data_IF_884107986781
#
_entry.id   IF_884107986781
#
_cell.length_a   1.000
_cell.length_b   1.000
_cell.length_c   1.000
_cell.angle_alpha   90.00
_cell.angle_beta   90.00
_cell.angle_gamma   90.00
#
_symmetry.space_group_name_H-M   'P 1'
#
loop_
_entity.id
_entity.type
_entity.pdbx_description
1 polymer ?
#
# COMPACT_ATOMS: atom_id res chain seq x y z
N UNK A 1 -24.64 9.32 -50.75
CA UNK A 1 -24.06 7.84 -50.99
C UNK A 1 -24.74 7.38 -49.54
N UNK A 2 -25.98 6.90 -49.64
CA UNK A 2 -27.11 6.03 -49.04
C UNK A 2 -26.32 6.03 -47.23
N UNK A 3 -27.58 6.96 -46.39
CA UNK A 3 -28.11 6.78 -45.01
C UNK A 3 -28.84 5.66 -45.34
N UNK A 4 -28.71 4.17 -44.56
CA UNK A 4 -29.48 3.67 -43.91
C UNK A 4 -30.20 3.60 -42.77
N UNK A 5 -31.03 3.82 -42.40
CA UNK A 5 -31.95 3.93 -41.55
C UNK A 5 -32.53 2.35 -41.35
N UNK A 6 -32.24 1.61 -39.98
CA UNK A 6 -33.09 0.41 -39.59
C UNK A 6 -34.26 0.64 -38.86
N UNK A 7 -35.28 0.50 -39.07
CA UNK A 7 -36.25 0.43 -38.30
C UNK A 7 -36.37 -0.95 -37.14
N UNK A 8 -36.53 -0.33 -35.87
CA UNK A 8 -36.46 -1.43 -35.24
C UNK A 8 -38.00 -1.41 -34.60
N UNK A 9 -38.13 -3.16 -35.01
CA UNK A 9 -39.98 -3.14 -34.92
C UNK A 9 -39.91 -3.68 -33.48
N UNK A 10 -40.71 -3.53 -32.27
CA UNK A 10 -40.81 -3.81 -30.73
C UNK A 10 -41.38 -5.29 -31.13
N UNK A 11 -40.66 -6.03 -30.03
CA UNK A 11 -41.67 -7.27 -29.56
C UNK A 11 -42.13 -7.20 -28.38
N UNK A 12 -43.73 -7.31 -28.45
CA UNK A 12 -44.52 -7.18 -26.61
C UNK A 12 -43.77 -8.66 -26.51
N UNK A 13 -43.31 -8.75 -25.42
CA UNK A 13 -43.47 -10.42 -24.73
C UNK A 13 -44.78 -10.29 -23.85
N UNK A 14 -45.50 -11.12 -23.82
CA UNK A 14 -46.54 -11.03 -23.09
C UNK A 14 -46.67 -11.83 -21.71
N UNK A 15 -46.66 -11.37 -20.66
CA UNK A 15 -46.61 -11.87 -19.57
C UNK A 15 -47.15 -13.70 -19.19
N UNK A 16 -46.57 -14.28 -18.32
CA UNK A 16 -47.61 -15.54 -18.00
C UNK A 16 -47.20 -15.81 -16.64
N UNK A 17 -48.41 -15.79 -16.12
CA UNK A 17 -48.69 -15.62 -14.53
C UNK A 17 -48.17 -17.24 -13.96
N UNK A 18 -47.53 -17.19 -12.81
CA UNK A 18 -47.33 -17.74 -11.63
C UNK A 18 -47.79 -18.43 -11.15
N UNK A 19 -48.15 -19.82 -10.81
CA UNK A 19 -48.93 -20.79 -10.40
C UNK A 19 -48.51 -20.49 -8.60
N UNK A 20 -49.77 -20.37 -7.62
CA UNK A 20 -49.88 -20.18 -6.61
C UNK A 20 -48.99 -21.52 -5.79
N UNK A 21 -48.08 -20.80 -4.88
CA UNK A 21 -47.50 -21.97 -3.45
C UNK A 21 -48.89 -22.43 -2.41
N UNK A 22 -48.86 -23.15 -1.89
CA UNK A 22 -49.75 -23.60 -1.40
C UNK A 22 -49.01 -23.88 0.33
N UNK A 23 -49.23 -22.96 1.19
CA UNK A 23 -49.55 -22.98 2.26
C UNK A 23 -48.69 -24.48 3.55
N UNK A 24 -47.53 -23.84 4.64
CA UNK A 24 -47.74 -24.34 5.28
C UNK A 24 -47.80 -25.97 6.34
N UNK A 25 -46.69 -26.04 6.34
CA UNK A 25 -46.33 -27.52 7.46
C UNK A 25 -46.00 -26.95 8.64
N UNK A 26 -46.30 -26.50 10.35
CA UNK A 26 -45.15 -26.53 11.06
C UNK A 26 -44.64 -28.08 11.60
N UNK A 27 -43.69 -27.70 12.13
CA UNK A 27 -42.99 -29.07 12.56
C UNK A 27 -42.10 -28.75 13.40
N UNK A 28 -42.41 -29.10 14.72
CA UNK A 28 -41.85 -28.97 15.92
C UNK A 28 -41.19 -30.19 16.52
N UNK A 29 -39.91 -30.40 16.83
CA UNK A 29 -38.73 -30.89 17.27
C UNK A 29 -37.16 -29.88 17.80
N UNK A 30 -37.42 -29.63 18.70
CA UNK A 30 -36.77 -30.22 20.35
C UNK A 30 -36.19 -31.90 20.07
N UNK A 31 -34.53 -31.26 19.37
CA UNK A 31 -33.56 -32.15 19.93
C UNK A 31 -32.46 -31.10 20.19
N UNK A 32 -32.41 -31.13 21.83
CA UNK A 32 -31.36 -30.57 22.23
C UNK A 32 -29.23 -30.62 22.11
N UNK A 33 -29.05 -29.80 21.27
CA UNK A 33 -27.42 -29.79 21.55
C UNK A 33 -26.88 -29.51 22.29
N UNK A 34 -25.69 -29.67 23.23
CA UNK A 34 -25.33 -28.77 24.43
C UNK A 34 -24.27 -27.76 23.73
N UNK A 35 -24.50 -26.55 24.85
CA UNK A 35 -24.06 -25.50 24.77
C UNK A 35 -22.42 -25.67 24.80
N UNK A 36 -21.79 -24.96 23.38
CA UNK A 36 -20.22 -25.08 23.52
C UNK A 36 -19.54 -24.30 24.81
N UNK A 37 -20.33 -23.46 25.11
CA UNK A 37 -19.52 -23.09 26.55
C UNK A 37 -19.42 -23.41 27.89
N UNK A 38 -19.70 -24.90 27.96
CA UNK A 38 -19.37 -25.26 29.95
C UNK A 38 -18.03 -26.58 29.90
N UNK A 39 -17.54 -26.54 28.23
CA UNK A 39 -16.20 -27.47 28.16
C UNK A 39 -14.49 -26.21 28.91
N UNK A 40 -14.80 -25.67 28.95
CA UNK A 40 -13.39 -24.46 29.67
C UNK A 40 -13.40 -24.31 30.98
N UNK A 41 -14.17 -24.63 31.95
CA UNK A 41 -14.09 -24.12 33.34
C UNK A 41 -13.28 -25.04 34.41
N UNK A 42 -13.05 -26.23 33.82
CA UNK A 42 -12.42 -27.26 34.79
C UNK A 42 -10.80 -27.69 34.54
N UNK A 43 -9.76 -26.56 34.70
CA UNK A 43 -8.46 -26.58 35.08
C UNK A 43 -7.71 -25.20 35.97
N UNK A 44 -8.43 -25.58 37.07
CA UNK A 44 -7.60 -24.71 38.51
C UNK A 44 -7.39 -25.72 39.02
N UNK A 45 -5.86 -26.29 38.62
CA UNK A 45 -4.62 -26.82 39.84
C UNK A 45 -4.63 -25.80 40.97
N UNK A 46 -3.98 -26.61 41.93
CA UNK A 46 -3.74 -25.73 43.07
C UNK A 46 -2.99 -25.01 43.51
N UNK A 47 -2.69 -23.42 43.82
CA UNK A 47 -1.60 -23.15 43.86
C UNK A 47 -0.15 -23.32 44.56
N UNK A 48 0.76 -22.88 43.39
CA UNK A 48 1.92 -23.64 44.39
C UNK A 48 2.34 -22.65 44.85
N UNK A 49 3.34 -22.43 45.85
CA UNK A 49 4.08 -21.67 46.87
C UNK A 49 5.09 -21.00 45.74
N UNK A 50 5.18 -19.97 45.30
CA UNK A 50 6.43 -18.81 45.80
C UNK A 50 8.14 -19.65 46.02
N UNK A 51 8.44 -20.32 44.48
CA UNK A 51 9.60 -20.61 44.58
C UNK A 51 10.57 -19.47 44.21
N UNK A 52 11.83 -18.82 45.28
CA UNK A 52 12.63 -17.99 44.97
C UNK A 52 13.17 -18.77 43.46
N UNK A 53 13.52 -18.19 42.37
CA UNK A 53 14.54 -18.05 41.18
C UNK A 53 15.42 -18.06 41.49
N UNK A 54 16.82 -18.75 41.36
CA UNK A 54 18.00 -18.24 41.58
C UNK A 54 18.49 -17.14 40.03
N UNK A 55 19.17 -16.42 40.71
CA UNK A 55 19.62 -15.51 39.58
C UNK A 55 20.52 -15.97 38.50
N UNK A 56 19.82 -16.23 36.81
CA UNK A 56 21.01 -16.63 35.80
C UNK A 56 22.01 -15.77 35.97
N UNK A 57 23.21 -17.32 35.73
CA UNK A 57 24.33 -16.78 35.80
C UNK A 57 24.34 -16.39 34.28
N UNK A 58 25.04 -15.62 33.76
CA UNK A 58 25.51 -15.12 32.48
C UNK A 58 25.59 -16.26 31.34
N UNK A 59 24.69 -15.87 30.60
CA UNK A 59 24.93 -17.09 29.45
C UNK A 59 25.57 -16.56 28.16
N UNK A 60 26.90 -17.14 28.50
CA UNK A 60 27.56 -16.34 27.01
C UNK A 60 27.19 -17.09 25.96
N UNK A 61 26.12 -16.36 24.78
CA UNK A 61 25.69 -17.01 23.87
C UNK A 61 26.40 -16.45 22.78
N UNK A 62 27.33 -17.19 22.33
CA UNK A 62 27.97 -17.15 21.10
C UNK A 62 27.11 -15.87 20.13
N UNK A 63 27.74 -14.41 19.75
CA UNK A 63 26.81 -13.97 19.01
C UNK A 63 26.89 -14.22 17.12
N UNK A 64 25.77 -14.76 16.95
CA UNK A 64 25.53 -15.15 15.41
C UNK A 64 25.79 -13.84 14.56
N UNK A 65 26.72 -14.42 14.07
CA UNK A 65 27.21 -13.29 12.97
C UNK A 65 26.34 -13.07 12.14
N UNK A 66 25.69 -12.23 12.42
CA UNK A 66 24.90 -11.36 10.97
C UNK A 66 25.87 -11.07 9.69
N UNK A 67 24.97 -12.13 8.33
CA UNK A 67 26.32 -11.48 7.20
C UNK A 67 26.12 -10.74 6.99
N UNK A 68 27.17 -9.72 7.37
CA UNK A 68 27.88 -8.11 7.05
C UNK A 68 27.89 -8.50 5.50
N UNK A 69 26.58 -7.81 5.08
CA UNK A 69 27.14 -7.48 3.10
C UNK A 69 28.39 -6.61 3.20
N UNK A 70 29.52 -7.20 2.91
CA UNK A 70 29.92 -5.96 2.41
C UNK A 70 29.32 -5.00 1.44
N UNK A 71 29.42 -3.87 1.66
CA UNK A 71 29.82 -2.62 0.47
C UNK A 71 30.92 -2.74 -0.41
N UNK A 72 30.61 -2.35 -2.11
CA UNK A 72 32.06 -2.31 -2.43
C UNK A 72 32.28 -0.85 -1.91
N UNK A 73 33.68 -0.73 -2.14
CA UNK A 73 34.47 0.17 -1.72
C UNK A 73 34.20 1.46 -3.01
N UNK A 74 34.36 2.67 -2.81
CA UNK A 74 34.25 3.55 -3.85
C UNK A 74 35.20 3.15 -5.20
N UNK A 75 36.52 2.97 -5.08
CA UNK A 75 37.35 2.39 -5.67
C UNK A 75 36.56 1.54 -6.81
N UNK A 76 35.81 0.78 -5.87
CA UNK A 76 35.24 -0.54 -7.36
C UNK A 76 34.00 -0.29 -7.92
N UNK A 77 33.56 0.77 -7.08
CA UNK A 77 31.96 1.39 -7.71
C UNK A 77 32.79 2.31 -8.77
N UNK A 78 33.87 2.87 -9.11
CA UNK A 78 34.19 3.73 -9.63
C UNK A 78 34.68 2.58 -11.07
N UNK A 79 35.30 2.05 -10.69
CA UNK A 79 35.76 0.97 -12.05
C UNK A 79 34.85 0.24 -12.61
N UNK A 80 33.80 -0.16 -11.57
CA UNK A 80 32.49 -0.54 -12.63
C UNK A 80 31.61 0.45 -13.00
N UNK A 81 31.64 1.67 -12.64
CA UNK A 81 31.03 3.21 -13.73
C UNK A 81 31.96 3.44 -14.51
N UNK A 82 33.25 3.04 -14.75
CA UNK A 82 34.24 3.16 -15.73
C UNK A 82 34.10 2.09 -17.06
N UNK A 83 33.48 1.13 -16.49
CA UNK A 83 33.77 -0.32 -17.51
C UNK A 83 32.49 -0.46 -17.69
N UNK A 84 31.39 0.26 -17.10
CA UNK A 84 30.45 0.53 -17.99
C UNK A 84 29.68 1.00 -19.35
N UNK A 85 30.95 2.62 -18.69
CA UNK A 85 31.22 3.63 -20.14
C UNK A 85 31.89 3.24 -21.02
N UNK A 86 33.03 2.03 -20.53
CA UNK A 86 33.63 0.99 -21.61
C UNK A 86 32.74 0.41 -22.53
N UNK A 87 31.91 -0.33 -22.12
CA UNK A 87 30.90 -1.17 -22.77
C UNK A 87 30.07 -0.49 -23.54
N UNK A 88 29.77 0.71 -23.08
CA UNK A 88 28.71 1.79 -24.15
C UNK A 88 29.21 2.25 -25.19
N UNK A 89 30.63 2.82 -24.77
CA UNK A 89 31.43 3.58 -26.14
C UNK A 89 31.78 2.65 -27.28
N UNK A 90 31.65 1.08 -26.99
CA UNK A 90 32.26 0.29 -27.85
C UNK A 90 31.01 -0.20 -29.01
N UNK A 91 30.65 0.86 -30.15
CA UNK A 91 30.43 1.23 -31.14
C UNK A 91 30.79 -0.58 -31.75
N UNK A 92 29.43 -1.02 -32.66
CA UNK A 92 30.08 -2.18 -33.63
C UNK A 92 30.71 -1.36 -34.67
N UNK A 93 31.82 -1.86 -34.59
CA UNK A 93 33.18 -1.50 -35.34
C UNK A 93 32.92 -1.90 -36.85
N UNK A 94 32.28 -0.53 -37.48
CA UNK A 94 32.30 -0.67 -38.89
C UNK A 94 32.82 -1.44 -39.84
N UNK A 95 32.15 -2.29 -40.34
CA UNK A 95 32.80 -3.34 -40.94
C UNK A 95 34.10 -3.42 -41.73
N UNK A 96 35.08 -3.66 -41.15
CA UNK A 96 36.07 -3.47 -42.10
C UNK A 96 36.27 -3.80 -43.75
N UNK A 97 36.70 -3.66 -44.78
CA UNK A 97 36.26 -4.13 -46.25
C UNK A 97 36.68 -4.84 -46.72
N UNK A 98 37.30 -5.82 -45.85
CA UNK A 98 38.23 -6.98 -46.57
C UNK A 98 37.78 -8.30 -45.65
N UNK A 99 38.06 -9.38 -46.47
CA UNK A 99 37.56 -10.53 -46.96
C UNK A 99 36.36 -11.35 -47.09
N UNK A 100 36.11 -11.93 -47.98
CA UNK A 100 35.35 -12.78 -48.67
C UNK A 100 34.56 -14.26 -47.91
N UNK A 101 33.93 -13.16 -46.80
CA UNK A 101 33.00 -14.30 -45.56
C UNK A 101 32.13 -14.45 -45.94
N UNK A 102 30.79 -15.50 -46.45
CA UNK A 102 29.49 -15.56 -46.38
C UNK A 102 28.90 -14.86 -45.84
N UNK A 103 27.96 -13.99 -46.09
CA UNK A 103 27.34 -12.96 -45.41
C UNK A 103 26.38 -13.16 -44.04
N UNK A 104 26.38 -14.86 -44.21
CA UNK A 104 24.98 -15.49 -43.22
C UNK A 104 25.82 -15.39 -41.90
N UNK A 105 26.95 -16.19 -41.89
CA UNK A 105 28.01 -16.86 -40.79
C UNK A 105 28.29 -15.25 -39.59
N UNK A 106 28.57 -14.18 -40.75
CA UNK A 106 29.37 -13.24 -40.01
C UNK A 106 28.13 -12.28 -39.33
N UNK A 107 26.58 -11.92 -39.45
CA UNK A 107 25.80 -11.64 -38.67
C UNK A 107 24.92 -12.59 -37.37
N UNK A 108 25.23 -13.72 -37.46
CA UNK A 108 24.98 -14.73 -36.50
C UNK A 108 26.07 -14.38 -35.36
N UNK A 109 27.59 -14.27 -35.65
CA UNK A 109 28.42 -13.70 -34.44
C UNK A 109 28.48 -12.38 -34.29
N UNK A 110 28.11 -11.64 -34.74
CA UNK A 110 27.89 -10.42 -34.68
C UNK A 110 26.68 -10.15 -33.16
N UNK A 111 25.51 -10.87 -33.69
CA UNK A 111 24.54 -10.82 -32.94
C UNK A 111 24.91 -11.28 -31.94
N UNK A 112 25.38 -12.65 -31.34
CA UNK A 112 25.97 -13.02 -30.15
C UNK A 112 26.65 -12.58 -29.69
N UNK A 113 27.72 -11.69 -30.15
CA UNK A 113 28.71 -10.70 -29.47
C UNK A 113 27.90 -9.48 -28.89
N UNK A 114 26.59 -8.92 -29.60
CA UNK A 114 26.06 -7.65 -29.07
C UNK A 114 25.31 -8.41 -27.79
N UNK A 115 24.57 -9.86 -27.87
CA UNK A 115 23.74 -10.14 -26.78
C UNK A 115 24.77 -10.69 -25.84
N UNK A 116 25.60 -10.98 -25.79
CA UNK A 116 26.70 -10.85 -24.41
C UNK A 116 27.08 -9.93 -24.15
N UNK A 117 27.31 -8.93 -24.69
CA UNK A 117 27.89 -7.37 -24.53
C UNK A 117 26.43 -6.73 -23.72
N UNK A 118 25.49 -6.77 -23.82
CA UNK A 118 24.08 -6.54 -23.51
C UNK A 118 23.90 -7.56 -22.03
N UNK A 119 23.96 -8.73 -22.02
CA UNK A 119 23.94 -9.23 -20.37
C UNK A 119 25.35 -8.80 -19.76
N UNK A 120 26.60 -8.52 -20.07
CA UNK A 120 27.79 -7.85 -19.67
C UNK A 120 27.56 -6.71 -18.73
N UNK A 121 26.30 -5.48 -19.62
CA UNK A 121 25.93 -4.30 -19.00
C UNK A 121 24.64 -4.61 -18.23
N UNK A 122 23.74 -5.72 -18.30
CA UNK A 122 22.65 -5.94 -17.43
C UNK A 122 23.21 -6.15 -15.93
N UNK A 123 24.34 -7.15 -16.24
CA UNK A 123 24.78 -7.44 -14.88
C UNK A 123 25.68 -6.12 -14.13
N UNK A 124 26.30 -5.71 -14.88
CA UNK A 124 26.91 -4.61 -14.38
C UNK A 124 26.17 -3.43 -13.62
N UNK A 125 25.18 -2.81 -14.33
CA UNK A 125 23.68 -2.09 -13.64
C UNK A 125 23.29 -2.84 -12.76
N UNK A 126 22.98 -4.01 -12.65
CA UNK A 126 22.13 -4.35 -11.19
C UNK A 126 22.51 -4.86 -9.89
N UNK A 127 24.33 -4.64 -10.74
CA UNK A 127 25.54 -4.74 -9.42
C UNK A 127 25.53 -3.39 -8.89
N UNK A 128 26.33 -2.38 -9.89
CA UNK A 128 25.74 -0.67 -9.26
C UNK A 128 24.05 -0.53 -8.78
N UNK A 129 22.86 -1.08 -9.10
CA UNK A 129 21.86 -0.49 -8.53
C UNK A 129 21.50 -1.27 -6.64
N UNK A 130 22.65 -2.41 -6.91
CA UNK A 130 22.52 -3.23 -5.66
C UNK A 130 23.56 -1.98 -4.51
N UNK A 131 24.62 -2.14 -4.96
CA UNK A 131 25.50 -1.29 -4.21
C UNK A 131 25.03 0.12 -3.92
N UNK A 132 24.09 0.81 -4.61
CA UNK A 132 23.97 2.20 -4.43
C UNK A 132 22.38 2.54 -3.47
N UNK A 133 21.57 1.13 -3.50
CA UNK A 133 20.79 1.03 -2.41
C UNK A 133 21.04 0.67 -1.03
N UNK A 134 22.01 0.06 -0.69
CA UNK A 134 22.55 -0.48 0.06
C UNK A 134 23.48 0.42 1.31
N UNK A 135 23.48 2.34 0.46
CA UNK A 135 24.02 3.02 1.07
C UNK A 135 24.03 4.41 0.57
N UNK A 136 22.65 4.94 0.24
CA UNK A 136 21.82 5.56 -0.17
C UNK A 136 22.50 7.24 0.23
N UNK A 137 23.08 7.31 1.36
CA UNK A 137 23.92 8.57 1.38
C UNK A 137 24.82 9.18 1.23
N UNK A 138 25.49 8.11 0.08
CA UNK A 138 26.95 8.38 -0.47
C UNK A 138 26.38 9.89 -1.63
N UNK A 139 27.28 10.52 -1.88
CA UNK A 139 26.55 11.73 -2.73
C UNK A 139 26.74 11.20 -4.21
N UNK A 140 27.40 10.45 -4.43
CA UNK A 140 27.71 9.97 -5.92
C UNK A 140 26.69 8.74 -6.57
N UNK A 141 25.49 8.80 -5.46
CA UNK A 141 24.54 7.53 -5.87
C UNK A 141 23.63 8.04 -6.82
N UNK A 142 22.97 8.90 -6.84
CA UNK A 142 22.73 9.65 -8.27
C UNK A 142 22.88 9.96 -9.90
N UNK A 143 24.56 9.90 -9.26
CA UNK A 143 24.74 9.77 -10.66
C UNK A 143 25.44 8.64 -11.34
N UNK A 144 25.82 8.12 -10.50
CA UNK A 144 26.12 6.39 -10.98
C UNK A 144 24.35 5.84 -11.38
N UNK A 145 23.32 6.15 -10.46
CA UNK A 145 22.03 5.84 -11.98
C UNK A 145 21.72 6.19 -12.74
N UNK A 146 22.24 7.63 -12.96
CA UNK A 146 22.20 8.59 -13.94
C UNK A 146 22.61 7.97 -15.19
N UNK A 147 24.15 7.42 -15.05
CA UNK A 147 24.79 6.44 -15.71
C UNK A 147 24.48 4.97 -16.24
N UNK A 148 23.79 4.58 -15.09
CA UNK A 148 23.15 3.29 -15.51
C UNK A 148 21.77 3.49 -16.64
N UNK A 149 21.06 4.75 -16.42
CA UNK A 149 20.18 5.10 -17.39
C UNK A 149 20.32 5.57 -18.62
N UNK A 150 21.74 5.86 -18.80
CA UNK A 150 22.11 6.00 -20.58
C UNK A 150 22.62 4.78 -20.90
N UNK A 151 23.34 4.23 -19.69
CA UNK A 151 24.02 3.34 -20.39
C UNK A 151 23.08 2.16 -21.30
N UNK A 152 21.83 1.77 -20.26
CA UNK A 152 20.93 0.95 -20.71
C UNK A 152 19.91 1.44 -22.09
N UNK A 153 19.87 2.69 -22.09
CA UNK A 153 19.18 3.36 -23.63
C UNK A 153 20.02 3.67 -24.19
N UNK A 154 21.44 3.40 -24.46
CA UNK A 154 22.38 3.32 -25.78
C UNK A 154 22.63 2.03 -26.10
N UNK A 155 21.90 0.87 -25.42
CA UNK A 155 21.48 -0.32 -25.60
C UNK A 155 20.25 -0.95 -26.03
N UNK A 156 19.21 0.04 -25.44
CA UNK A 156 17.95 -0.28 -25.93
C UNK A 156 17.79 -1.10 -24.73
N UNK A 157 18.22 -1.07 -24.05
CA UNK A 157 17.82 -1.72 -22.66
C UNK A 157 16.68 -0.87 -22.01
N UNK A 158 15.80 -1.77 -20.95
CA UNK A 158 14.79 -0.97 -20.32
C UNK A 158 15.34 -0.66 -19.23
N UNK A 159 16.10 0.13 -18.40
CA UNK A 159 16.46 0.33 -17.21
C UNK A 159 15.16 0.56 -16.00
N UNK A 160 13.66 0.63 -15.97
CA UNK A 160 12.99 0.32 -14.92
C UNK A 160 12.41 -1.21 -15.17
N UNK A 161 12.74 -2.12 -16.04
CA UNK A 161 12.25 -3.71 -15.84
C UNK A 161 13.71 -4.12 -14.92
N UNK A 162 14.79 -3.63 -15.31
CA UNK A 162 15.90 -4.03 -14.20
C UNK A 162 15.87 -3.25 -12.60
N UNK A 163 15.67 -2.39 -12.69
CA UNK A 163 15.51 -1.82 -11.26
C UNK A 163 14.57 -1.52 -10.08
N UNK A 164 13.32 -2.52 -10.80
CA UNK A 164 12.12 -3.34 -10.22
C UNK A 164 12.23 -4.59 -10.28
N UNK A 165 13.66 -5.19 -10.44
CA UNK A 165 14.04 -6.68 -9.97
C UNK A 165 13.68 -6.93 -8.69
N UNK A 166 13.73 -8.14 -8.20
CA UNK A 166 13.66 -8.67 -7.15
C UNK A 166 15.70 -9.10 -6.94
N UNK A 167 16.27 -7.73 -6.61
CA UNK A 167 17.68 -8.06 -6.61
C UNK A 167 18.80 -8.46 -5.12
N UNK A 168 18.43 -8.28 -4.01
CA UNK A 168 18.63 -8.07 -2.60
C UNK A 168 17.63 -8.70 -2.15
N UNK A 169 17.88 -9.91 -1.37
CA UNK A 169 17.00 -10.61 -0.48
C UNK A 169 15.31 -10.81 -0.84
N UNK A 170 15.40 -11.16 -2.33
CA UNK A 170 13.53 -11.23 -2.52
C UNK A 170 12.96 -9.82 -2.59
N UNK A 171 13.50 -8.38 -2.17
CA UNK A 171 13.52 -7.18 -2.87
C UNK A 171 13.70 -6.61 -3.50
N UNK A 172 13.01 -5.48 -3.84
CA UNK A 172 13.25 -4.41 -4.94
C UNK A 172 14.34 -3.89 -4.76
N UNK A 173 15.06 -3.11 -5.54
CA UNK A 173 15.84 -1.60 -5.23
C UNK A 173 15.47 -0.98 -4.38
N UNK A 174 14.22 -0.29 -4.65
CA UNK A 174 13.14 0.78 -4.38
C UNK A 174 12.92 0.33 -2.81
N UNK A 175 12.66 -1.05 -2.47
CA UNK A 175 12.44 -1.24 -1.05
C UNK A 175 14.02 -0.50 -0.40
N UNK A 176 15.26 -1.37 -0.77
CA UNK A 176 16.03 -1.12 -0.03
C UNK A 176 16.54 0.66 0.37
N UNK A 177 16.24 1.38 -1.04
CA UNK A 177 16.53 2.52 -0.79
C UNK A 177 15.41 3.33 0.15
N UNK A 178 14.10 2.78 0.30
CA UNK A 178 13.18 3.74 1.16
C UNK A 178 13.85 2.74 2.82
N UNK A 179 14.19 1.61 2.76
CA UNK A 179 14.58 1.18 4.35
C UNK A 179 16.27 1.82 4.73
N UNK A 180 16.96 1.88 3.61
CA UNK A 180 18.29 2.59 4.22
C UNK A 180 18.51 4.16 4.25
N UNK A 181 17.44 4.51 3.93
CA UNK A 181 16.85 6.47 3.15
C UNK A 181 16.63 6.79 4.55
N UNK A 182 16.60 6.09 5.39
CA UNK A 182 15.59 6.73 6.89
C UNK A 182 16.74 7.75 7.40
N UNK A 183 16.29 8.86 7.52
CA UNK A 183 17.85 9.58 8.53
C UNK A 183 17.74 9.33 9.89
N UNK A 184 18.98 8.88 10.37
CA UNK A 184 18.98 8.03 11.58
C UNK A 184 18.32 9.21 13.07
N UNK A 185 18.44 10.88 12.74
CA UNK A 185 18.29 11.58 13.76
C UNK A 185 17.03 12.37 13.61
N UNK A 186 16.33 12.79 14.16
CA UNK A 186 15.30 13.46 14.29
C UNK A 186 15.02 15.09 13.77
N UNK A 187 15.62 14.95 12.66
CA UNK A 187 15.21 16.22 11.86
C UNK A 187 14.08 16.41 12.13
N UNK A 188 13.40 17.32 12.30
CA UNK A 188 12.33 18.44 12.11
C UNK A 188 11.71 19.08 10.85
N UNK A 189 12.50 19.03 9.80
CA UNK A 189 12.49 19.38 8.70
C UNK A 189 11.57 18.22 7.81
N UNK A 190 10.98 18.99 6.43
CA UNK A 190 9.94 18.43 5.72
C UNK A 190 11.54 17.01 5.07
N UNK A 191 10.90 15.86 5.49
CA UNK A 191 12.05 14.75 4.68
C UNK A 191 11.34 15.20 3.50
N UNK A 192 12.46 15.53 3.01
CA UNK A 192 12.45 15.29 1.08
C UNK A 192 12.88 13.92 0.93
N UNK A 193 12.10 13.67 -0.15
CA UNK A 193 12.02 12.28 -0.88
C UNK A 193 13.59 12.33 -1.30
N UNK A 194 14.15 10.91 -0.66
CA UNK A 194 15.73 10.60 -1.16
C UNK A 194 16.08 10.77 -2.39
N UNK A 195 16.71 11.43 -3.38
CA UNK A 195 16.69 11.51 -4.88
C UNK A 195 17.02 10.27 -5.51
N UNK A 196 17.49 8.95 -4.99
CA UNK A 196 17.74 7.62 -5.39
C UNK A 196 15.87 7.10 -5.37
N UNK A 197 15.28 7.60 -4.30
CA UNK A 197 13.53 7.38 -4.24
C UNK A 197 13.03 7.97 -5.39
N UNK A 198 13.60 9.38 -5.76
CA UNK A 198 12.52 10.14 -6.12
C UNK A 198 12.98 9.44 -7.78
N UNK A 199 14.30 9.24 -8.24
CA UNK A 199 14.53 8.89 -9.79
C UNK A 199 13.81 7.17 -9.46
N UNK A 200 13.99 6.42 -8.67
CA UNK A 200 13.58 5.36 -8.92
C UNK A 200 11.70 4.93 -8.92
N UNK A 201 11.08 6.05 -8.56
CA UNK A 201 9.47 6.07 -8.44
C UNK A 201 9.42 7.42 -10.25
N UNK A 202 10.12 8.05 -10.49
CA UNK A 202 9.81 8.34 -12.03
C UNK A 202 9.24 7.68 -13.13
N UNK A 203 9.67 6.23 -12.83
CA UNK A 203 9.10 5.36 -13.78
C UNK A 203 7.72 4.94 -13.63
N UNK A 204 6.63 4.24 -13.79
CA UNK A 204 5.70 3.64 -13.52
C UNK A 204 6.02 2.03 -13.08
N UNK A 205 5.43 1.78 -12.02
CA UNK A 205 6.02 0.89 -10.67
C UNK A 205 4.92 -0.26 -10.79
N UNK A 206 5.35 -1.46 -11.48
CA UNK A 206 4.97 -2.90 -11.54
C UNK A 206 4.01 -3.03 -10.01
N UNK A 207 3.22 -3.64 -10.09
CA UNK A 207 2.51 -4.15 -8.90
C UNK A 207 3.05 -4.72 -7.68
N UNK A 208 4.22 -5.81 -7.89
CA UNK A 208 4.82 -5.79 -7.25
C UNK A 208 6.09 -5.14 -6.33
N UNK A 209 6.66 -4.35 -7.04
CA UNK A 209 7.17 -3.02 -6.79
C UNK A 209 6.86 -1.83 -5.84
N UNK A 210 5.29 -2.15 -6.17
CA UNK A 210 4.35 -0.96 -4.94
C UNK A 210 4.24 -1.69 -3.83
N UNK A 211 4.07 -3.20 -4.13
CA UNK A 211 3.81 -3.90 -2.35
C UNK A 211 5.35 -3.77 -1.71
N UNK A 212 6.29 -3.81 -2.38
CA UNK A 212 7.30 -4.17 -1.65
C UNK A 212 7.93 -2.60 -0.98
N UNK A 213 7.93 -1.15 -2.06
CA UNK A 213 8.20 0.06 -1.29
C UNK A 213 7.21 0.24 -0.05
N UNK A 214 5.76 -0.24 -0.39
CA UNK A 214 4.60 -0.18 0.92
C UNK A 214 5.06 -0.91 2.07
N UNK A 215 5.74 -1.66 1.95
CA UNK A 215 6.47 -2.61 2.73
C UNK A 215 7.09 -2.85 3.67
N UNK A 216 8.61 -1.36 2.77
CA UNK A 216 9.45 -0.96 3.41
C UNK A 216 9.15 0.35 4.16
N UNK A 217 8.25 1.44 3.53
CA UNK A 217 7.57 2.35 4.43
C UNK A 217 6.61 1.30 5.66
N UNK A 218 6.49 0.65 5.99
CA UNK A 218 5.87 0.14 7.18
C UNK A 218 7.00 -0.36 7.91
N UNK A 219 7.99 -1.59 7.55
CA UNK A 219 8.90 -1.36 8.38
C UNK A 219 9.46 -0.56 9.40
N UNK A 220 9.60 0.79 8.03
CA UNK A 220 10.16 2.59 9.10
C UNK A 220 8.83 3.07 9.69
N UNK A 221 7.66 2.75 9.97
CA UNK A 221 6.31 3.04 10.14
C UNK A 221 6.53 4.89 9.66
N UNK A 222 7.17 5.10 7.84
CA UNK A 222 7.09 6.20 7.76
C UNK A 222 5.90 6.39 6.79
N UNK A 223 4.71 7.16 7.23
CA UNK A 223 3.02 7.48 6.70
C UNK A 223 3.49 8.43 5.99
N UNK A 224 4.61 9.28 6.17
CA UNK A 224 4.74 10.25 5.28
C UNK A 224 4.95 10.44 4.06
N UNK A 225 6.43 9.73 3.68
CA UNK A 225 6.79 9.29 2.87
C UNK A 225 6.16 8.12 2.07
N UNK A 226 5.32 7.29 2.39
CA UNK A 226 4.64 6.73 1.73
C UNK A 226 3.36 7.61 1.22
N UNK A 227 2.48 8.86 1.88
CA UNK A 227 1.58 9.44 0.88
C UNK A 227 2.15 10.25 0.21
N UNK A 228 3.63 10.60 -0.03
CA UNK A 228 4.75 11.30 -0.91
C UNK A 228 4.74 9.86 -2.22
N UNK A 229 5.28 8.80 -2.11
CA UNK A 229 5.18 7.78 -2.74
C UNK A 229 4.05 7.64 -4.20
N UNK A 230 2.53 7.25 -3.06
CA UNK A 230 1.37 7.41 -3.75
C UNK A 230 1.27 8.62 -4.58
N UNK A 231 1.75 9.97 -4.23
CA UNK A 231 1.40 11.03 -5.24
C UNK A 231 2.41 10.94 -6.13
N UNK A 232 3.10 10.43 -6.28
CA UNK A 232 4.28 10.01 -7.39
C UNK A 232 3.57 9.23 -8.79
N UNK A 233 3.75 10.03 -9.94
CA UNK A 233 3.35 9.40 -10.87
C UNK A 233 3.54 7.78 -11.24
N UNK A 234 4.99 7.83 -10.81
CA UNK A 234 5.10 6.33 -10.45
C UNK A 234 4.49 5.04 -10.02
N UNK A 235 3.87 5.40 -9.37
CA UNK A 235 2.93 5.24 -7.96
C UNK A 235 1.36 4.49 -7.98
N UNK A 236 1.04 6.08 -8.78
CA UNK A 236 -0.44 5.88 -8.57
C UNK A 236 -1.04 5.20 -10.09
N UNK A 237 -1.72 4.44 -9.37
CA UNK A 237 -2.67 3.18 -10.32
C UNK A 237 -3.51 3.87 -11.60
N UNK A 238 -3.69 3.60 -12.32
CA UNK A 238 -4.36 3.71 -13.92
C UNK A 238 -5.80 4.28 -12.57
N UNK A 239 -6.01 5.30 -12.94
CA UNK A 239 -6.94 6.58 -12.72
C UNK A 239 -8.56 5.37 -13.63
N UNK A 240 -9.20 5.60 -12.32
CA UNK A 240 -10.23 4.84 -13.39
C UNK A 240 -10.91 6.35 -14.28
N UNK A 241 -11.57 6.01 -15.14
CA UNK A 241 -12.68 7.01 -15.81
C UNK A 241 -13.05 7.80 -15.20
N UNK A 242 -14.09 7.18 -14.09
CA UNK A 242 -14.83 7.56 -12.94
C UNK A 242 -13.94 8.90 -12.20
N UNK A 243 -12.83 8.05 -11.53
CA UNK A 243 -11.93 8.85 -10.93
C UNK A 243 -11.61 10.04 -11.69
N UNK A 244 -11.13 10.33 -12.83
CA UNK A 244 -10.75 11.25 -13.92
C UNK A 244 -12.01 12.09 -14.22
N UNK A 245 -13.19 11.78 -14.13
CA UNK A 245 -14.28 12.55 -14.56
C UNK A 245 -14.21 13.52 -13.29
N UNK A 246 -14.36 12.61 -12.15
CA UNK A 246 -14.62 13.53 -10.89
C UNK A 246 -13.96 13.94 -10.34
N UNK A 247 -12.48 13.53 -10.88
CA UNK A 247 -11.13 14.52 -10.33
C UNK A 247 -11.02 15.82 -11.67
N UNK A 248 -11.56 16.32 -12.15
CA UNK A 248 -11.90 17.53 -12.90
C UNK A 248 -11.58 18.91 -12.16
N UNK A 249 -11.40 18.89 -11.05
CA UNK A 249 -10.90 19.62 -9.97
C UNK A 249 -9.41 19.48 -9.56
N UNK A 250 -8.57 18.62 -10.01
CA UNK A 250 -7.39 18.04 -9.50
C UNK A 250 -7.24 16.36 -8.99
N UNK A 251 -6.27 15.94 -10.02
CA UNK A 251 -6.37 14.52 -9.54
C UNK A 251 -4.85 14.29 -8.11
N UNK A 252 -5.43 14.75 -7.21
CA UNK A 252 -5.21 14.43 -5.66
C UNK A 252 -5.53 13.48 -5.03
N UNK A 253 -4.63 11.97 -5.36
CA UNK A 253 -4.69 10.92 -3.82
C UNK A 253 -4.97 12.14 -2.68
N UNK A 254 -5.97 11.57 -1.93
CA UNK A 254 -6.31 12.40 -0.48
C UNK A 254 -5.02 11.60 0.52
N UNK A 255 -4.64 12.52 1.20
CA UNK A 255 -3.48 11.94 1.71
C UNK A 255 -4.12 12.16 3.39
N UNK A 256 -3.26 10.88 4.40
CA UNK A 256 -3.71 10.99 5.13
C UNK A 256 -2.65 11.47 6.22
N UNK A 257 -2.90 12.40 7.13
CA UNK A 257 -1.44 12.23 8.32
C UNK A 257 -1.69 11.62 9.62
N UNK A 258 -0.53 11.00 9.78
CA UNK A 258 -0.75 10.33 11.07
C UNK A 258 0.39 10.53 11.96
N UNK A 259 -0.56 11.00 13.20
CA UNK A 259 -0.08 11.06 14.07
C UNK A 259 0.03 10.27 15.68
N UNK A 260 1.04 9.41 15.85
CA UNK A 260 1.85 8.17 16.85
C UNK A 260 1.87 9.25 18.34
N UNK A 261 0.59 8.88 18.99
CA UNK A 261 0.24 9.34 20.51
C UNK A 261 1.89 9.01 21.04
N UNK A 262 2.06 9.89 22.06
CA UNK A 262 3.41 9.18 23.20
C UNK A 262 3.89 8.41 23.35
N UNK A 263 5.17 7.69 24.02
CA UNK A 263 5.36 6.64 23.90
C UNK A 263 4.69 5.11 25.09
N UNK A 264 4.10 6.51 26.28
CA UNK A 264 3.34 5.68 27.45
C UNK A 264 2.16 5.27 26.54
N UNK A 265 1.63 5.58 25.72
CA UNK A 265 0.38 5.18 24.74
C UNK A 265 0.50 4.01 23.76
N UNK A 266 1.38 2.84 24.53
CA UNK A 266 1.51 1.88 23.55
C UNK A 266 0.40 1.25 22.30
N UNK A 267 0.85 1.59 20.89
CA UNK A 267 0.01 1.43 20.05
C UNK A 267 -1.57 1.90 19.89
N UNK A 268 -1.52 3.27 20.22
CA UNK A 268 -1.87 4.33 20.00
C UNK A 268 -2.11 5.43 19.06
N UNK A 269 -2.40 5.11 17.91
CA UNK A 269 -2.40 6.23 16.78
C UNK A 269 -3.54 7.56 16.60
N UNK A 270 -3.53 8.81 16.00
CA UNK A 270 -4.52 9.64 15.69
C UNK A 270 -3.97 9.89 13.87
N UNK A 271 -5.12 9.78 13.39
CA UNK A 271 -5.52 10.43 11.74
C UNK A 271 -6.06 11.47 11.56
N UNK A 272 -5.60 12.50 10.51
CA UNK A 272 -6.23 12.89 10.01
C UNK A 272 -6.60 13.26 8.57
N UNK A 273 -7.56 13.75 8.04
CA UNK A 273 -7.52 13.41 6.29
C UNK A 273 -9.05 14.51 6.26
N UNK A 274 -8.34 15.08 5.04
CA UNK A 274 -9.83 16.04 4.04
C UNK A 274 -10.25 15.16 2.93
N UNK A 275 -11.23 15.05 2.24
CA UNK A 275 -11.99 14.32 1.27
C UNK A 275 -12.68 15.38 0.47
N UNK A 276 -12.08 15.78 -0.32
CA UNK A 276 -12.57 16.81 -1.36
C UNK A 276 -13.88 16.05 -2.12
N UNK A 277 -14.52 17.15 -2.74
CA UNK A 277 -16.39 16.64 -3.43
C UNK A 277 -16.83 15.10 -2.61
N UNK A 278 -17.21 15.04 -1.75
CA UNK A 278 -16.87 14.08 -0.75
C UNK A 278 -18.32 13.44 -1.45
N UNK A 279 -19.25 14.07 -1.35
CA UNK A 279 -20.78 13.63 -2.23
C UNK A 279 -21.15 13.48 -3.54
N UNK A 280 -19.86 13.65 -4.29
CA UNK A 280 -19.73 13.52 -5.75
C UNK A 280 -19.07 12.50 -6.06
N UNK A 281 -17.69 11.99 -4.94
CA UNK A 281 -17.33 11.09 -5.07
C UNK A 281 -17.66 9.60 -4.57
N UNK A 282 -19.04 10.13 -3.56
CA UNK A 282 -19.39 8.91 -3.00
C UNK A 282 -20.74 8.75 -3.98
N UNK A 283 -21.37 9.38 -4.65
CA UNK A 283 -22.54 9.27 -5.54
C UNK A 283 -21.84 8.52 -7.32
N UNK A 284 -20.72 8.80 -7.28
CA UNK A 284 -20.39 8.73 -8.64
C UNK A 284 -19.38 7.64 -8.58
N UNK A 285 -18.45 7.65 -7.60
CA UNK A 285 -17.26 6.21 -7.72
C UNK A 285 -17.80 5.12 -6.50
N UNK A 286 -18.80 5.50 -5.71
CA UNK A 286 -18.92 4.68 -4.96
C UNK A 286 -17.96 4.09 -3.91
N UNK A 287 -17.38 4.29 -3.95
CA UNK A 287 -15.68 4.12 -2.72
C UNK A 287 -14.59 5.32 -3.11
N UNK A 288 -14.49 5.50 -1.92
CA UNK A 288 -13.24 6.25 -1.60
C UNK A 288 -12.09 5.71 -0.96
N UNK A 289 -10.78 5.26 -1.64
CA UNK A 289 -9.46 4.14 -0.64
C UNK A 289 -8.99 5.75 -0.30
N UNK A 290 -8.93 4.84 1.35
CA UNK A 290 -7.75 5.86 2.17
C UNK A 290 -6.95 4.82 2.38
N UNK A 291 -5.26 5.20 2.17
CA UNK A 291 -4.47 4.07 3.01
C UNK A 291 -3.45 5.05 3.23
N UNK A 292 -2.78 4.51 4.85
CA UNK A 292 -1.67 5.10 5.65
C UNK A 292 -1.51 3.98 6.32
N UNK A 293 0.08 4.47 7.22
CA UNK A 293 0.87 3.53 7.48
C UNK A 293 0.89 3.93 8.90
N UNK A 294 0.55 2.94 9.82
CA UNK A 294 0.58 3.54 11.11
C UNK A 294 1.33 2.04 12.48
N UNK A 295 1.98 2.34 13.39
CA UNK A 295 2.66 1.82 14.15
C UNK A 295 3.06 -0.01 13.47
N UNK A 296 3.60 -0.25 11.91
CA UNK A 296 4.21 -1.21 11.79
C UNK A 296 3.37 -1.71 10.73
N UNK A 297 2.23 -1.33 10.75
CA UNK A 297 0.96 -1.45 9.71
C UNK A 297 0.36 -1.00 8.79
N UNK A 298 0.05 -1.22 7.60
CA UNK A 298 -0.63 -0.73 6.54
C UNK A 298 -2.04 -0.88 6.84
N UNK A 299 -2.86 -0.03 6.55
CA UNK A 299 -4.24 0.33 6.90
C UNK A 299 -4.71 0.46 5.52
N UNK A 300 -6.12 0.11 5.28
CA UNK A 300 -6.92 0.59 4.45
C UNK A 300 -8.25 0.81 4.81
N UNK A 301 -8.38 2.38 5.03
CA UNK A 301 -10.12 3.00 5.53
C UNK A 301 -10.92 3.18 3.68
N UNK A 302 -11.64 2.58 3.36
CA UNK A 302 -12.92 2.71 2.40
C UNK A 302 -13.78 3.47 2.90
N UNK A 303 -14.69 4.17 2.61
CA UNK A 303 -16.00 4.84 2.21
C UNK A 303 -16.98 4.30 1.25
N UNK A 304 -17.99 3.71 1.08
CA UNK A 304 -18.92 2.93 0.51
C UNK A 304 -19.99 3.14 0.18
N UNK A 305 -20.18 2.68 -0.81
CA UNK A 305 -22.34 2.78 -0.72
C UNK A 305 -22.78 1.42 -1.30
N UNK A 306 -23.24 1.16 -0.10
CA UNK A 306 -23.33 -0.44 -0.59
C UNK A 306 -24.56 -0.58 -2.11
N UNK A 307 -24.12 -1.71 -3.04
CA UNK A 307 -24.73 -1.80 -4.05
C UNK A 307 -26.15 -2.62 -3.66
N UNK A 308 -25.74 -3.73 -3.34
CA UNK A 308 -27.04 -4.58 -2.52
C UNK A 308 -27.05 -5.20 -0.95
N UNK A 309 -28.02 -5.89 -0.74
CA UNK A 309 -28.28 -6.06 0.73
C UNK A 309 -26.72 -6.91 1.25
N UNK A 310 -25.99 -6.72 1.74
CA UNK A 310 -24.80 -6.76 1.89
C UNK A 310 -24.21 -6.21 3.20
N UNK A 311 -23.73 -7.14 4.54
CA UNK A 311 -23.68 -7.18 5.84
C UNK A 311 -24.37 -6.38 6.61
N UNK A 312 -25.85 -6.71 6.08
CA UNK A 312 -26.67 -5.71 7.28
C UNK A 312 -26.65 -4.34 6.64
N UNK A 313 -26.44 -4.02 5.49
CA UNK A 313 -26.41 -2.62 5.20
C UNK A 313 -27.43 -2.75 4.14
N UNK A 314 -28.20 -1.67 3.88
CA UNK A 314 -29.82 -1.86 2.89
C UNK A 314 -28.64 -1.07 1.62
N UNK A 315 -29.04 -1.52 0.51
CA UNK A 315 -29.05 -0.97 -0.84
C UNK A 315 -29.04 0.92 -0.83
N UNK A 316 -28.06 1.42 -1.35
CA UNK A 316 -27.49 2.63 -1.32
C UNK A 316 -27.12 3.12 0.05
N UNK A 317 -27.28 2.69 1.06
CA UNK A 317 -26.49 2.99 2.81
C UNK A 317 -25.03 3.18 2.50
N UNK A 318 -24.81 4.80 2.75
CA UNK A 318 -23.28 4.69 3.12
C UNK A 318 -22.55 4.18 4.38
N UNK A 319 -21.26 3.25 3.84
CA UNK A 319 -20.52 2.96 5.10
C UNK A 319 -18.98 3.13 5.09
N UNK A 320 -18.43 3.09 5.76
CA UNK A 320 -17.07 2.27 5.99
C UNK A 320 -16.35 1.03 6.60
N UNK A 321 -15.43 0.80 5.51
CA UNK A 321 -14.55 -0.27 5.76
C UNK A 321 -13.20 -0.45 6.41
N UNK A 322 -12.63 -0.72 7.46
CA UNK A 322 -11.32 -0.60 7.87
C UNK A 322 -10.40 -2.38 7.54
N UNK A 323 -9.30 -1.98 7.22
CA UNK A 323 -9.24 -3.38 6.65
C UNK A 323 -7.23 -3.16 6.98
N UNK A 324 -6.69 -4.57 7.38
CA UNK A 324 -5.06 -4.41 7.04
C UNK A 324 -4.91 -4.46 5.79
N UNK A 325 -3.73 -4.02 5.53
CA UNK A 325 -3.57 -4.38 3.68
C UNK A 325 -2.43 -5.74 3.65
N UNK A 326 -2.13 -6.22 2.39
CA UNK A 326 -0.94 -7.32 2.30
C UNK A 326 -0.01 -7.37 3.31
N UNK A 327 0.84 -7.90 3.64
CA UNK A 327 1.81 -7.78 4.91
C UNK A 327 2.00 -7.36 5.86
N UNK A 328 0.79 -6.76 6.41
CA UNK A 328 0.63 -5.93 7.96
C UNK A 328 0.31 -7.41 8.95
N UNK A 329 1.10 -7.36 10.35
CA UNK A 329 0.25 -8.54 11.43
C UNK A 329 -1.02 -8.22 11.67
N UNK A 330 -1.49 -9.58 11.35
CA UNK A 330 -3.16 -9.20 12.42
C UNK A 330 -3.29 -8.29 13.68
N UNK A 331 -4.35 -7.68 13.76
CA UNK A 331 -3.92 -6.99 15.12
C UNK A 331 -5.65 -6.84 15.70
N UNK A 332 -5.92 -6.70 16.63
CA UNK A 332 -7.08 -6.09 17.72
C UNK A 332 -6.78 -4.60 17.55
N UNK A 333 -7.86 -4.12 17.05
CA UNK A 333 -8.29 -2.51 17.10
C UNK A 333 -9.55 -2.02 17.42
N UNK A 334 -9.28 -0.91 18.43
CA UNK A 334 -10.23 -0.11 19.21
C UNK A 334 -10.06 1.25 18.32
N UNK A 335 -11.04 2.00 17.96
CA UNK A 335 -10.70 2.91 17.35
C UNK A 335 -12.63 4.24 17.28
N UNK A 336 -12.00 5.76 16.88
CA UNK A 336 -13.29 6.55 16.76
C UNK A 336 -12.87 7.10 15.71
N UNK A 337 -13.83 7.55 14.77
CA UNK A 337 -13.80 8.51 13.58
C UNK A 337 -14.61 9.54 14.20
N UNK A 338 -14.46 10.52 13.90
CA UNK A 338 -15.01 11.84 14.37
C UNK A 338 -14.93 12.64 12.92
N UNK A 339 -15.59 13.36 12.51
CA UNK A 339 -16.45 14.14 11.61
C UNK A 339 -16.80 15.39 12.85
N UNK A 340 -15.99 16.45 11.85
CA UNK A 340 -15.84 17.92 12.64
C UNK A 340 -17.20 18.67 11.76
N UNK A 341 -17.85 19.53 12.58
CA UNK A 341 -18.75 20.67 11.71
C UNK A 341 -18.14 21.42 11.61
N UNK A 342 -18.20 21.91 10.36
CA UNK A 342 -17.69 23.05 9.40
C UNK A 342 -17.80 24.93 9.73
N UNK A 343 -19.71 24.67 9.74
CA UNK A 343 -20.04 26.03 10.10
C UNK A 343 -20.20 26.01 11.29
N UNK A 344 -19.74 27.75 11.93
CA UNK A 344 -19.85 28.01 13.03
C UNK A 344 -21.37 28.48 13.41
N UNK A 345 -22.40 28.38 12.55
CA UNK A 345 -23.45 28.30 12.79
C UNK A 345 -24.66 27.17 13.01
N UNK A 346 -23.58 26.33 12.64
CA UNK A 346 -24.06 24.82 13.27
C UNK A 346 -23.65 24.23 14.45
N UNK A 347 -22.58 25.37 15.26
CA UNK A 347 -22.42 25.00 16.76
C UNK A 347 -22.90 24.57 17.53
N UNK A 348 -24.79 24.06 17.40
CA UNK A 348 -25.40 23.48 18.28
C UNK A 348 -24.94 21.51 18.16
N UNK A 349 -24.87 21.09 16.65
CA UNK A 349 -24.63 19.84 16.50
C UNK A 349 -23.29 19.74 16.85
N UNK A 350 -22.85 18.80 17.32
CA UNK A 350 -21.61 18.29 18.26
C UNK A 350 -21.29 17.37 16.92
N UNK A 351 -19.94 16.77 16.71
CA UNK A 351 -18.81 16.41 16.38
C UNK A 351 -19.81 14.64 15.94
N UNK A 352 -19.70 13.96 14.86
CA UNK A 352 -20.35 12.70 14.35
C UNK A 352 -19.53 11.86 14.83
N UNK A 353 -19.63 11.09 15.85
CA UNK A 353 -18.61 9.95 16.54
C UNK A 353 -19.30 8.69 15.95
N UNK A 354 -17.80 8.26 15.29
CA UNK A 354 -18.20 7.16 14.71
C UNK A 354 -17.66 5.66 15.06
N UNK A 355 -18.14 5.03 16.61
CA UNK A 355 -17.19 3.91 17.61
C UNK A 355 -16.88 2.79 16.69
N UNK A 356 -15.86 1.83 16.71
CA UNK A 356 -15.70 0.99 16.42
C UNK A 356 -14.81 -0.22 17.11
N UNK A 357 -14.59 -1.33 16.68
CA UNK A 357 -13.78 -2.49 17.99
C UNK A 357 -13.67 -3.30 17.30
N UNK A 358 -13.33 -4.40 17.38
CA UNK A 358 -12.89 -5.81 16.40
C UNK A 358 -13.70 -6.52 17.74
N UNK A 359 -14.51 -7.44 17.66
CA UNK A 359 -15.32 -8.14 18.23
C UNK A 359 -14.71 -10.00 18.20
N UNK A 360 -14.10 -10.05 18.98
CA UNK A 360 -13.63 -11.66 19.34
C UNK A 360 -12.94 -12.32 17.69
N UNK A 361 -12.35 -11.18 16.81
CA UNK A 361 -11.64 -11.99 15.83
C UNK A 361 -10.62 -10.76 15.92
N UNK A 362 -9.23 -11.04 15.07
CA UNK A 362 -8.12 -10.11 14.31
C UNK A 362 -8.95 -9.24 13.65
N UNK A 363 -8.47 -8.13 13.31
CA UNK A 363 -8.57 -7.43 11.81
C UNK A 363 -7.09 -8.37 11.27
N UNK A 364 -7.08 -8.55 9.65
CA UNK A 364 -6.27 -8.83 9.13
C UNK A 364 -6.36 -8.80 7.53
N UNK A 365 -5.92 -9.30 6.33
CA UNK A 365 -5.88 -8.61 5.27
C UNK A 365 -7.48 -9.58 4.45
N UNK A 366 -7.79 -10.27 5.11
CA UNK A 366 -8.99 -10.95 4.49
C UNK A 366 -10.69 -10.81 5.10
N UNK A 367 -10.39 -10.19 6.37
CA UNK A 367 -11.23 -9.38 7.33
C UNK A 367 -11.40 -8.06 7.75
N UNK A 368 -12.23 -7.42 7.46
CA UNK A 368 -12.96 -5.83 7.56
C UNK A 368 -13.70 -5.73 8.50
N UNK A 369 -13.63 -4.63 9.33
CA UNK A 369 -14.44 -3.85 10.32
C UNK A 369 -15.27 -2.99 9.09
N UNK A 370 -16.74 -3.31 9.83
CA UNK A 370 -17.48 -2.33 8.52
C UNK A 370 -18.63 -1.57 9.73
N UNK A 371 -18.69 -0.35 9.35
CA UNK A 371 -19.63 0.59 10.27
C UNK A 371 -20.23 1.46 9.62
N UNK A 372 -21.48 1.89 10.16
CA UNK A 372 -22.53 2.96 9.39
C UNK A 372 -21.92 4.11 9.49
N UNK A 373 -22.03 4.86 8.47
CA UNK A 373 -21.72 6.46 8.04
C UNK A 373 -23.02 7.24 8.72
N UNK A 374 -23.54 7.07 10.21
CA UNK A 374 -24.66 7.55 10.89
C UNK A 374 -24.30 8.10 11.88
N UNK A 375 -24.89 9.41 12.17
CA UNK A 375 -24.66 10.06 14.00
C UNK A 375 -25.98 8.97 14.77
N UNK A 376 -26.00 9.68 16.06
CA UNK A 376 -26.72 8.79 16.64
C UNK A 376 -27.88 9.30 16.76
N UNK A 377 -28.25 10.64 16.19
CA UNK A 377 -29.87 11.43 15.82
C UNK A 377 -29.93 10.98 14.28
N UNK A 378 -29.42 10.24 13.73
CA UNK A 378 -29.52 9.83 12.15
C UNK A 378 -28.96 11.15 11.49
N UNK A 379 -27.77 11.95 11.35
CA UNK A 379 -27.72 12.74 11.05
C UNK A 379 -26.80 12.21 9.77
N UNK A 380 -26.86 11.97 8.61
CA UNK A 380 -26.47 11.87 7.57
C UNK A 380 -25.30 12.83 6.76
N UNK A 381 -24.29 12.26 6.42
CA UNK A 381 -23.05 13.10 5.20
C UNK A 381 -23.10 12.36 4.04
N UNK A 382 -24.76 12.38 4.16
CA UNK A 382 -25.12 12.07 2.48
C UNK A 382 -25.95 13.29 1.67
N UNK A 383 -25.41 14.24 2.27
CA UNK A 383 -26.53 15.31 1.71
C UNK A 383 -25.91 16.76 1.34
N UNK A 384 -26.48 17.38 0.48
CA UNK A 384 -24.96 18.40 -0.17
C UNK A 384 -25.10 19.84 0.84
N UNK A 385 -26.20 20.02 1.74
CA UNK A 385 -26.27 20.62 2.96
C UNK A 385 -25.77 20.11 4.63
N UNK A 386 -25.17 19.31 4.18
CA UNK A 386 -24.74 18.73 5.36
C UNK A 386 -23.58 19.69 6.18
N UNK A 387 -24.07 19.85 7.29
CA UNK A 387 -23.15 20.18 8.06
C UNK A 387 -21.45 20.23 8.92
N UNK A 388 -21.51 18.86 8.26
CA UNK A 388 -20.18 18.48 8.39
C UNK A 388 -18.99 18.52 7.02
N UNK A 389 -19.78 19.31 6.05
CA UNK A 389 -19.27 19.60 4.64
C UNK A 389 -18.66 20.95 4.88
N UNK A 390 -17.44 21.45 4.32
CA UNK A 390 -17.39 22.94 3.85
C UNK A 390 -18.13 23.53 2.68
N UNK A 391 -18.34 24.60 2.31
CA UNK A 391 -18.60 25.25 1.16
C UNK A 391 -18.41 24.73 -0.12
N UNK A 392 -17.28 24.36 -0.44
CA UNK A 392 -16.53 23.11 -1.39
C UNK A 392 -16.67 21.81 -1.84
N UNK A 393 -17.51 21.08 -0.42
CA UNK A 393 -18.14 20.16 -0.18
C UNK A 393 -16.58 19.13 0.21
N UNK A 394 -15.92 19.71 1.18
CA UNK A 394 -15.00 18.76 1.45
C UNK A 394 -15.48 18.65 2.85
N UNK A 395 -14.84 17.28 3.59
CA UNK A 395 -15.32 16.39 4.70
C UNK A 395 -13.91 16.38 5.20
N UNK A 396 -13.73 16.78 6.38
CA UNK A 396 -12.73 16.72 7.27
C UNK A 396 -12.74 15.47 8.32
N UNK A 397 -11.96 14.86 8.59
CA UNK A 397 -12.34 13.33 9.77
C UNK A 397 -10.87 13.42 10.55
N UNK A 398 -10.93 13.03 11.67
CA UNK A 398 -10.08 12.73 12.62
C UNK A 398 -10.73 11.50 13.29
N UNK A 399 -9.36 10.60 13.06
CA UNK A 399 -9.30 9.26 13.77
C UNK A 399 -8.67 9.17 14.79
N UNK A 400 -8.73 8.46 16.15
CA UNK A 400 -8.07 8.30 17.25
C UNK A 400 -8.40 6.70 17.06
N UNK A 401 -7.16 5.73 17.25
CA UNK A 401 -6.88 3.91 17.24
C UNK A 401 -6.38 3.81 18.43
N UNK A 402 -6.36 2.48 18.67
CA UNK A 402 -5.61 1.64 19.96
C UNK A 402 -5.55 0.60 19.36
N UNK A 403 -4.22 0.11 18.95
CA UNK A 403 -4.38 -1.76 19.10
C UNK A 403 -4.34 -2.09 20.82
N UNK A 404 -5.11 -3.16 20.62
CA UNK A 404 -5.27 -4.00 22.01
C UNK A 404 -4.04 -4.80 21.81
N UNK A 405 -3.40 -4.66 23.55
CA UNK A 405 -2.11 -5.24 23.89
C UNK A 405 -2.48 -6.55 24.42
N UNK A 406 -3.53 -7.71 23.60
CA UNK A 406 -4.17 -8.62 24.17
C UNK A 406 -3.08 -10.09 23.72
N UNK A 407 -1.74 -9.98 25.04
CA UNK A 407 -0.97 -11.00 24.72
C UNK A 407 0.53 -10.50 24.31
N UNK A 408 1.49 -11.08 25.40
CA UNK A 408 2.74 -10.93 25.36
C UNK A 408 3.99 -11.18 24.29
N UNK A 409 3.29 -11.13 23.23
CA UNK A 409 4.10 -11.67 21.60
C UNK A 409 4.23 -10.80 20.42
N UNK A 410 3.28 -9.62 21.20
CA UNK A 410 3.67 -8.48 19.82
C UNK A 410 4.76 -7.63 20.27
N UNK A 411 6.13 -8.20 20.06
CA UNK A 411 7.32 -7.27 19.59
C UNK A 411 7.21 -6.10 18.38
N UNK A 412 6.76 -4.85 18.51
CA UNK A 412 6.73 -3.96 17.87
C UNK A 412 7.92 -3.80 17.60
N UNK A 413 8.81 -4.19 16.52
CA UNK A 413 9.93 -3.66 15.93
C UNK A 413 9.99 -1.93 15.79
#
# INVERSE_FOLDING_TARGET
>A
MIIKDTDDKGEVKTEKPLPASPDSVSSSSEDGLPSYYEAQRNQAGPSNPRRQRPSPAPITTKPRTVSTFSSLSVSTRKNLADKLAYLTTRTPTTPSKSSWVPGFVRKRSEAKQQAQIDEQVKETVLTLIRDVVRDVQQPDCIDILNRCVAACQMRALMFPELAQLKIIEDHTALYWAIVSGTPTTASTLPTLIHPVVNLLISFPLQQHTRIDARQACTVNSDNRLFQQLRQSPGYSTIVTYANEVISAGGDRLETVEVNHMNLDAVGQFAISFSIQNWIRKMRAAKHVPLEFIARGRTWGLTFRVAEEHTHGFRSGQWYGELKLLDNSPPTWVTGRLRIMPQDVSFTRKGPLDITFHTEGQRLDNRWALQFKLKGPKGELVEFDDSPYLTQDGTMHVQGEFKLDKTHADCVIM
#
